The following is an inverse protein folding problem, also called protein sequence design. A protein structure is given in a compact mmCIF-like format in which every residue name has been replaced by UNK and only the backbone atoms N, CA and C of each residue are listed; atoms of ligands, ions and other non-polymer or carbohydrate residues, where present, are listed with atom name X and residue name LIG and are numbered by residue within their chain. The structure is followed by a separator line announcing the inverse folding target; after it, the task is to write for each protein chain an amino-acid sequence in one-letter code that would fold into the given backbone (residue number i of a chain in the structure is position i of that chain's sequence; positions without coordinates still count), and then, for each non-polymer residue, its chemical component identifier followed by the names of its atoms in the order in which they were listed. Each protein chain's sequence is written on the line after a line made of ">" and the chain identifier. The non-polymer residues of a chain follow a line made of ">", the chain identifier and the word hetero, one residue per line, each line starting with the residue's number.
data_IF_363196831250
#
_entry.id   IF_363196831250
#
_cell.length_a   1.000
_cell.length_b   1.000
_cell.length_c   1.000
_cell.angle_alpha   90.00
_cell.angle_beta   90.00
_cell.angle_gamma   90.00
#
_symmetry.space_group_name_H-M   'P 1'
#
loop_
_entity.id
_entity.type
_entity.pdbx_description
1 polymer ?
#
# COMPACT_ATOMS: atom_id res chain seq x y z
N UNK A 1 35.50 -8.16 -11.38
CA UNK A 1 36.47 -8.53 -10.46
C UNK A 1 36.73 -7.59 -9.72
N UNK A 2 36.89 -8.37 -8.88
CA UNK A 2 37.56 -7.83 -7.19
C UNK A 2 38.90 -6.30 -7.32
N UNK A 3 39.70 -7.42 -8.45
CA UNK A 3 40.78 -6.01 -8.95
C UNK A 3 40.30 -4.79 -9.52
N UNK A 4 38.96 -4.82 -10.23
CA UNK A 4 38.33 -3.45 -11.02
C UNK A 4 38.07 -2.63 -10.43
N UNK A 5 37.68 -2.75 -8.97
CA UNK A 5 37.23 -1.62 -7.37
C UNK A 5 37.98 -1.78 -6.69
N UNK A 6 39.24 -2.11 -6.55
CA UNK A 6 40.07 -2.44 -5.05
C UNK A 6 40.52 -0.48 -5.37
N UNK A 7 40.27 0.22 -6.20
CA UNK A 7 40.69 1.77 -5.95
C UNK A 7 39.75 2.36 -5.66
N UNK A 8 38.06 1.93 -5.89
CA UNK A 8 37.06 2.36 -5.39
C UNK A 8 36.64 2.82 -3.79
N UNK A 9 35.75 4.30 -3.90
CA UNK A 9 35.59 4.73 -2.90
C UNK A 9 34.91 3.81 -1.78
N UNK A 10 34.78 3.79 -0.81
CA UNK A 10 33.76 3.13 -0.03
C UNK A 10 32.36 3.23 -0.54
N UNK A 11 31.47 3.08 0.40
CA UNK A 11 29.92 3.11 -0.37
C UNK A 11 29.70 4.49 0.88
N UNK A 12 30.38 4.88 2.04
CA UNK A 12 30.32 6.31 2.50
C UNK A 12 31.13 7.53 1.46
N UNK A 13 31.86 7.07 1.01
CA UNK A 13 32.22 7.61 -0.06
C UNK A 13 31.65 8.34 -0.71
N UNK A 14 31.32 7.15 -1.96
CA UNK A 14 30.97 7.25 -3.06
C UNK A 14 29.42 8.07 -2.67
N UNK A 15 28.70 7.87 -1.64
CA UNK A 15 27.18 8.46 -1.36
C UNK A 15 27.57 9.89 -1.04
N UNK A 16 28.54 10.19 -0.08
CA UNK A 16 29.14 11.95 0.16
C UNK A 16 29.37 12.35 -1.24
N UNK A 17 30.13 11.88 -2.15
CA UNK A 17 30.34 12.47 -3.86
C UNK A 17 29.10 12.42 -4.49
N UNK A 18 28.16 11.37 -4.54
CA UNK A 18 26.49 11.37 -4.75
C UNK A 18 26.32 12.80 -4.62
N UNK A 19 25.80 12.69 -3.37
CA UNK A 19 24.70 13.79 -3.07
C UNK A 19 25.37 15.46 -3.28
N UNK A 20 26.83 15.49 -3.19
CA UNK A 20 27.87 16.06 -3.55
C UNK A 20 27.13 16.91 -5.36
N UNK A 21 27.64 16.03 -5.77
CA UNK A 21 27.20 15.62 -7.23
C UNK A 21 25.71 16.18 -7.71
N UNK A 22 24.86 15.45 -7.02
CA UNK A 22 23.02 16.00 -6.65
C UNK A 22 22.69 17.52 -6.13
N UNK A 23 23.56 18.24 -5.47
CA UNK A 23 23.51 19.29 -4.94
C UNK A 23 22.62 20.35 -5.75
N UNK A 24 21.30 20.98 -4.94
CA UNK A 24 20.00 21.69 -5.46
C UNK A 24 19.68 20.50 -6.23
N UNK A 25 19.25 19.31 -6.32
CA UNK A 25 18.94 18.27 -7.09
C UNK A 25 18.15 17.76 -5.96
N UNK A 26 16.52 17.88 -5.91
CA UNK A 26 15.73 17.02 -4.64
C UNK A 26 14.93 15.90 -5.55
N UNK A 27 14.95 15.83 -6.76
CA UNK A 27 14.66 14.84 -7.57
C UNK A 27 15.12 13.91 -8.53
N UNK A 28 15.25 12.47 -8.16
CA UNK A 28 15.43 11.61 -9.03
C UNK A 28 14.89 11.27 -9.99
N UNK A 29 15.50 10.94 -11.27
CA UNK A 29 14.37 10.07 -11.91
C UNK A 29 15.00 9.03 -12.93
N UNK A 30 14.89 8.06 -12.85
CA UNK A 30 15.21 6.54 -13.17
C UNK A 30 13.95 5.67 -13.57
N UNK A 31 14.86 4.37 -14.55
CA UNK A 31 13.71 3.62 -15.24
C UNK A 31 13.18 2.29 -14.56
N UNK A 32 12.10 2.06 -13.88
CA UNK A 32 12.27 1.33 -12.94
C UNK A 32 12.37 1.65 -11.48
N UNK A 33 12.37 2.72 -11.11
CA UNK A 33 13.12 3.60 -10.10
C UNK A 33 12.88 2.64 -8.51
N UNK A 34 12.26 2.07 -8.78
CA UNK A 34 12.04 1.25 -7.23
C UNK A 34 13.45 0.36 -6.96
N UNK A 35 14.10 -0.38 -8.11
CA UNK A 35 15.30 -1.14 -8.09
C UNK A 35 16.32 0.13 -7.85
N UNK A 36 16.51 0.91 -8.46
CA UNK A 36 17.76 2.20 -7.82
C UNK A 36 17.25 2.82 -6.50
N UNK A 37 16.39 3.10 -6.26
CA UNK A 37 15.68 3.64 -4.99
C UNK A 37 16.63 2.84 -4.04
N UNK A 38 15.90 1.63 -4.05
CA UNK A 38 16.04 0.64 -3.35
C UNK A 38 17.74 0.15 -2.54
N UNK A 39 18.26 0.54 -3.72
CA UNK A 39 20.12 0.18 -3.23
C UNK A 39 20.45 1.47 -2.62
N UNK A 40 19.93 2.97 -3.18
CA UNK A 40 20.24 4.17 -2.90
C UNK A 40 19.81 4.35 -1.48
N UNK A 41 18.31 3.84 -1.10
CA UNK A 41 17.87 4.13 0.19
C UNK A 41 18.73 3.12 1.22
N UNK A 42 19.02 2.02 0.67
CA UNK A 42 19.88 1.26 1.81
C UNK A 42 20.94 1.55 1.98
N UNK A 43 21.91 2.05 1.18
CA UNK A 43 22.99 2.32 1.67
C UNK A 43 23.16 3.85 2.13
N UNK A 44 22.17 4.60 2.01
CA UNK A 44 21.81 5.87 3.20
C UNK A 44 21.55 5.51 4.17
N UNK A 45 20.56 4.51 4.79
CA UNK A 45 20.67 3.82 6.08
C UNK A 45 21.17 3.35 6.66
N UNK A 46 22.69 2.63 5.84
CA UNK A 46 23.92 1.93 6.28
C UNK A 46 24.70 3.10 6.92
N UNK A 47 24.87 4.51 6.09
CA UNK A 47 25.56 5.26 6.25
C UNK A 47 25.07 6.15 7.34
N UNK A 48 23.85 5.79 8.19
CA UNK A 48 23.94 6.98 9.10
C UNK A 48 22.84 7.99 8.50
N UNK A 49 22.49 8.31 7.01
CA UNK A 49 22.23 9.56 6.05
C UNK A 49 20.70 9.79 6.90
N UNK A 50 20.16 11.05 6.36
CA UNK A 50 18.46 10.82 6.44
C UNK A 50 18.26 11.12 5.37
N UNK A 51 18.87 11.44 4.27
CA UNK A 51 17.88 11.94 2.99
C UNK A 51 17.08 10.93 2.76
N UNK A 52 15.90 11.32 1.54
CA UNK A 52 14.58 11.26 1.44
C UNK A 52 14.52 11.47 -0.03
N UNK A 53 15.08 10.95 -0.97
CA UNK A 53 14.97 11.47 -1.97
C UNK A 53 13.75 11.12 -2.58
N UNK A 54 13.06 12.35 -3.19
CA UNK A 54 11.62 11.92 -4.28
C UNK A 54 12.22 11.73 -6.09
N UNK A 55 11.75 10.03 -6.25
CA UNK A 55 11.46 9.53 -6.99
C UNK A 55 10.60 10.34 -8.37
N UNK A 56 11.13 10.13 -10.04
CA UNK A 56 10.04 10.02 -10.68
C UNK A 56 10.53 8.45 -11.19
N UNK A 57 9.32 8.08 -11.92
CA UNK A 57 9.92 6.42 -12.48
C UNK A 57 9.19 6.46 -14.43
N UNK A 58 10.18 6.64 -15.05
CA UNK A 58 9.57 6.64 -16.61
C UNK A 58 9.01 5.34 -16.63
N UNK A 59 9.28 4.38 -16.48
CA UNK A 59 8.45 3.20 -16.58
C UNK A 59 7.52 3.26 -16.30
N UNK A 60 6.84 3.98 -15.02
CA UNK A 60 5.47 4.06 -14.99
C UNK A 60 4.73 5.08 -15.93
N UNK A 61 5.84 6.13 -16.02
CA UNK A 61 5.45 7.60 -16.68
C UNK A 61 5.01 6.61 -18.85
N UNK A 62 5.99 5.68 -18.85
CA UNK A 62 5.67 5.21 -20.43
C UNK A 62 4.38 4.31 -20.15
N UNK A 63 4.34 3.58 -19.27
CA UNK A 63 2.82 3.00 -19.15
C UNK A 63 1.22 3.54 -19.32
N UNK A 64 1.98 4.68 -18.56
CA UNK A 64 0.72 5.10 -18.49
C UNK A 64 0.62 6.59 -19.80
N UNK A 65 1.28 7.12 -20.23
CA UNK A 65 1.21 7.91 -21.97
C UNK A 65 1.59 7.05 -23.16
N UNK A 66 1.82 5.89 -23.27
CA UNK A 66 1.91 5.04 -24.38
C UNK A 66 1.60 3.86 -24.29
N UNK A 67 0.06 3.73 -23.44
CA UNK A 67 -0.74 1.89 -23.15
C UNK A 67 -0.41 1.10 -24.41
N UNK A 68 -0.45 1.69 -25.44
CA UNK A 68 -0.34 0.61 -26.80
C UNK A 68 0.77 -0.18 -27.08
N UNK A 69 1.95 0.12 -26.47
CA UNK A 69 3.50 -0.22 -26.37
C UNK A 69 3.33 -2.19 -25.73
N UNK A 70 3.68 -2.88 -26.35
CA UNK A 70 3.18 -3.86 -25.51
C UNK A 70 4.78 -4.30 -24.51
N UNK A 71 5.76 -2.94 -24.39
CA UNK A 71 6.85 -3.44 -23.67
C UNK A 71 7.14 -2.15 -23.16
N UNK A 72 7.68 -1.75 -22.37
CA UNK A 72 7.82 -0.51 -22.25
C UNK A 72 9.77 -0.06 -21.41
N UNK A 73 10.79 -0.90 -21.77
CA UNK A 73 11.88 -1.34 -21.69
C UNK A 73 12.84 -0.07 -22.54
N UNK A 74 13.92 0.69 -21.75
CA UNK A 74 14.23 1.83 -21.90
C UNK A 74 14.60 1.39 -23.32
N UNK A 75 15.28 0.52 -24.04
CA UNK A 75 15.38 0.81 -25.47
C UNK A 75 14.07 0.83 -26.50
N UNK A 76 13.27 0.02 -26.09
CA UNK A 76 11.28 0.25 -26.43
C UNK A 76 11.12 1.79 -26.51
N UNK A 77 11.26 2.64 -25.05
CA UNK A 77 10.93 3.84 -25.42
C UNK A 77 11.83 4.71 -25.90
N UNK A 78 12.84 4.39 -26.01
CA UNK A 78 13.97 4.97 -27.07
C UNK A 78 13.21 5.32 -28.91
N UNK A 79 13.62 4.03 -29.00
CA UNK A 79 13.03 3.28 -30.07
C UNK A 79 11.62 4.64 -30.46
N UNK A 80 10.31 4.69 -29.85
CA UNK A 80 9.26 4.92 -29.86
C UNK A 80 9.60 6.58 -29.87
N UNK A 81 10.30 6.87 -29.10
CA UNK A 81 10.46 8.22 -29.21
C UNK A 81 11.86 9.37 -29.95
N UNK A 82 12.30 7.86 -30.72
CA UNK A 82 13.63 8.73 -31.55
C UNK A 82 14.51 9.35 -31.24
N UNK A 83 14.69 8.53 -29.75
CA UNK A 83 16.17 8.63 -28.77
C UNK A 83 17.51 7.79 -29.59
N UNK A 84 18.46 8.29 -29.84
CA UNK A 84 19.46 7.66 -30.29
C UNK A 84 20.06 6.97 -28.68
N UNK A 85 20.46 5.47 -28.98
CA UNK A 85 20.71 4.53 -28.03
C UNK A 85 22.24 4.20 -28.88
N UNK A 86 23.60 4.69 -28.21
CA UNK A 86 24.74 4.64 -29.09
C UNK A 86 25.76 2.82 -28.38
N UNK A 87 25.47 2.77 -27.35
CA UNK A 87 26.11 1.95 -26.13
C UNK A 87 25.01 1.54 -25.44
N UNK A 88 24.45 0.21 -25.88
CA UNK A 88 23.39 -0.75 -24.51
C UNK A 88 24.06 -0.63 -23.74
N UNK A 89 23.52 -1.09 -22.33
CA UNK A 89 24.25 -1.34 -20.81
C UNK A 89 25.55 -0.54 -20.56
N UNK A 90 25.82 0.51 -20.92
CA UNK A 90 26.73 1.39 -20.44
C UNK A 90 25.79 2.78 -19.21
N UNK A 91 26.09 2.74 -18.00
CA UNK A 91 24.91 3.29 -17.40
C UNK A 91 25.14 5.16 -17.67
N UNK A 92 26.51 5.34 -18.46
CA UNK A 92 26.44 6.91 -18.94
C UNK A 92 25.50 6.92 -19.92
N UNK A 93 25.44 5.88 -21.27
CA UNK A 93 24.55 6.24 -22.05
C UNK A 93 22.99 6.19 -21.75
N UNK A 94 23.01 4.92 -20.83
CA UNK A 94 21.67 4.82 -20.39
C UNK A 94 21.23 5.80 -19.55
N UNK A 95 22.08 6.59 -18.66
CA UNK A 95 21.45 7.93 -17.99
C UNK A 95 21.05 8.64 -18.97
N UNK A 96 21.79 9.11 -20.02
CA UNK A 96 21.36 10.30 -21.16
C UNK A 96 20.47 9.94 -21.71
N UNK A 97 19.93 8.26 -22.19
CA UNK A 97 19.00 8.11 -23.02
C UNK A 97 17.69 8.11 -22.07
N UNK A 98 17.83 8.15 -20.61
CA UNK A 98 16.53 7.97 -19.85
C UNK A 98 16.28 9.75 -20.07
N UNK A 99 17.24 10.62 -19.52
CA UNK A 99 17.26 12.62 -19.51
C UNK A 99 16.58 12.83 -20.82
N UNK A 100 17.07 12.45 -22.27
CA UNK A 100 16.59 12.85 -23.15
C UNK A 100 14.87 12.45 -23.23
N UNK A 101 14.86 10.98 -23.12
CA UNK A 101 12.96 10.25 -23.21
C UNK A 101 12.51 10.98 -21.89
N UNK A 102 12.79 11.59 -20.44
CA UNK A 102 12.26 12.10 -19.88
C UNK A 102 11.74 13.02 -20.04
N UNK A 103 12.12 14.04 -20.72
CA UNK A 103 12.29 15.44 -21.18
C UNK A 103 11.09 15.71 -21.99
N UNK A 104 11.31 14.32 -23.29
CA UNK A 104 10.00 14.31 -24.09
C UNK A 104 9.04 14.17 -23.69
N UNK A 105 8.53 13.12 -22.26
CA UNK A 105 7.48 12.97 -22.08
C UNK A 105 7.06 14.22 -21.34
N UNK A 106 7.64 14.56 -20.68
CA UNK A 106 8.01 16.21 -19.82
C UNK A 106 6.92 16.87 -20.37
N UNK A 107 7.82 17.74 -21.72
CA UNK A 107 7.06 18.24 -22.74
C UNK A 107 5.33 18.28 -23.30
N UNK A 108 5.51 17.03 -23.70
CA UNK A 108 3.74 16.11 -23.70
C UNK A 108 3.28 15.96 -22.84
N UNK A 109 3.53 15.71 -21.44
CA UNK A 109 2.89 16.08 -20.33
C UNK A 109 2.25 17.32 -20.09
N UNK A 110 3.17 17.86 -20.11
CA UNK A 110 2.88 20.22 -19.82
C UNK A 110 1.75 20.42 -21.27
N UNK A 111 2.08 19.60 -22.66
CA UNK A 111 1.52 20.10 -23.45
C UNK A 111 0.07 19.76 -23.23
N UNK A 112 -0.24 18.26 -22.92
CA UNK A 112 -1.89 17.83 -23.33
C UNK A 112 -2.32 17.97 -21.54
N UNK A 113 -1.71 18.11 -20.90
CA UNK A 113 -2.24 18.26 -19.47
C UNK A 113 -2.29 19.45 -18.77
N UNK A 114 -1.55 20.38 -19.28
CA UNK A 114 -1.38 22.11 -18.12
C UNK A 114 -1.06 21.60 -17.21
N UNK A 115 0.38 20.29 -16.95
CA UNK A 115 1.18 20.51 -15.74
C UNK A 115 1.95 21.72 -15.56
N UNK A 116 1.96 22.45 -14.36
CA UNK A 116 2.34 23.19 -14.32
C UNK A 116 3.91 23.29 -13.20
N UNK A 117 3.76 22.17 -12.30
CA UNK A 117 4.57 21.43 -11.39
C UNK A 117 5.46 20.28 -11.16
N UNK A 118 6.09 19.74 -10.96
CA UNK A 118 6.53 18.58 -11.29
C UNK A 118 6.27 17.67 -10.14
N UNK A 119 5.67 17.66 -8.82
CA UNK A 119 5.12 17.22 -8.21
C UNK A 119 3.61 16.92 -8.49
N UNK A 120 2.80 17.22 -9.23
CA UNK A 120 2.09 16.93 -10.36
C UNK A 120 1.83 15.83 -11.30
N UNK A 121 3.52 15.57 -11.65
CA UNK A 121 3.70 13.84 -12.42
C UNK A 121 3.17 13.22 -11.69
N UNK A 122 3.73 12.98 -10.91
CA UNK A 122 3.44 11.77 -9.85
C UNK A 122 1.43 11.27 -9.71
N UNK A 123 1.03 12.65 -9.20
CA UNK A 123 -0.22 12.44 -9.44
C UNK A 123 -0.87 12.13 -10.64
N UNK A 124 -0.73 13.00 -11.78
CA UNK A 124 -1.30 12.89 -12.94
C UNK A 124 -1.06 11.31 -13.95
N UNK A 125 0.10 11.00 -13.26
CA UNK A 125 0.48 9.61 -13.97
C UNK A 125 -0.17 8.44 -13.03
N UNK A 126 -0.28 8.44 -11.67
CA UNK A 126 -0.96 7.25 -10.82
C UNK A 126 -2.20 7.21 -11.12
N UNK A 127 -3.39 8.16 -11.89
CA UNK A 127 -4.18 8.26 -12.22
C UNK A 127 -4.58 7.12 -13.29
N UNK A 128 -3.89 6.93 -14.62
CA UNK A 128 -3.87 5.83 -14.93
C UNK A 128 -3.63 4.44 -14.93
N UNK A 129 -4.41 3.61 -14.82
CA UNK A 129 -4.65 2.40 -14.65
C UNK A 129 -3.08 1.55 -14.35
N UNK A 130 -3.02 1.18 -12.68
CA UNK A 130 -1.17 0.58 -12.67
C UNK A 130 -1.81 -0.98 -12.60
N UNK A 131 -2.75 -1.51 -13.89
CA UNK A 131 -2.72 -3.06 -13.28
C UNK A 131 -2.30 -3.75 -12.60
N UNK A 132 -0.98 -3.77 -12.46
CA UNK A 132 0.36 -4.47 -11.90
C UNK A 132 0.34 -4.54 -10.50
N UNK A 133 -0.15 -3.42 -9.86
CA UNK A 133 0.05 -2.74 -8.77
C UNK A 133 -1.25 -4.23 -7.58
N UNK A 134 -0.79 -4.72 -6.75
CA UNK A 134 -1.58 -5.56 -5.40
C UNK A 134 -2.22 -4.46 -4.95
N UNK A 135 -3.80 -4.73 -4.94
CA UNK A 135 -4.41 -3.75 -4.35
C UNK A 135 -4.42 -4.04 -3.00
N UNK A 136 -4.25 -3.13 -2.07
CA UNK A 136 -5.00 -3.62 -0.42
C UNK A 136 -6.27 -3.65 -0.53
N UNK A 137 -6.74 -4.55 0.94
CA UNK A 137 -7.70 -4.67 1.59
C UNK A 137 -8.58 -2.73 2.25
N UNK A 138 -9.56 -2.94 2.22
CA UNK A 138 -10.14 -1.56 2.74
C UNK A 138 -11.82 -1.94 2.61
N UNK A 139 -12.08 -1.19 4.28
CA UNK A 139 -13.39 -1.38 4.73
C UNK A 139 -14.32 0.07 4.19
N UNK A 140 -15.51 -0.33 3.54
CA UNK A 140 -16.64 0.63 3.51
C UNK A 140 -17.77 0.42 4.54
N UNK A 141 -17.70 1.58 5.46
CA UNK A 141 -19.29 0.73 5.98
C UNK A 141 -20.09 2.18 5.61
N UNK A 142 -21.96 1.75 5.04
CA UNK A 142 -22.88 2.78 4.92
C UNK A 142 -23.04 3.69 6.26
N UNK A 143 -22.77 4.86 6.01
CA UNK A 143 -23.27 5.51 7.04
C UNK A 143 -25.15 6.15 6.88
N UNK A 144 -25.40 6.53 5.86
CA UNK A 144 -26.58 7.17 5.51
C UNK A 144 -26.83 6.71 4.18
N UNK A 145 -27.92 7.35 3.72
CA UNK A 145 -28.27 6.63 2.31
C UNK A 145 -27.62 7.66 0.96
N UNK A 146 -26.91 8.69 1.70
CA UNK A 146 -25.89 9.51 0.56
C UNK A 146 -24.81 8.16 0.09
N UNK A 147 -24.50 7.45 1.52
CA UNK A 147 -23.42 6.54 1.79
C UNK A 147 -23.46 5.62 0.81
N UNK A 148 -24.78 5.26 0.82
CA UNK A 148 -25.34 3.88 0.26
C UNK A 148 -24.93 4.13 -1.38
N UNK A 149 -25.36 5.38 -2.01
CA UNK A 149 -25.63 5.84 -3.09
C UNK A 149 -24.27 6.12 -3.52
N UNK A 150 -23.47 6.20 -2.80
CA UNK A 150 -21.82 6.27 -3.31
C UNK A 150 -21.44 5.54 -3.18
N UNK A 151 -21.46 4.54 -2.68
CA UNK A 151 -20.94 2.77 -3.02
C UNK A 151 -21.55 2.16 -3.86
N UNK A 152 -22.58 2.04 -3.98
CA UNK A 152 -23.01 1.93 -5.49
C UNK A 152 -22.35 2.22 -6.76
N UNK A 153 -21.92 3.65 -6.34
CA UNK A 153 -21.08 3.87 -7.79
C UNK A 153 -19.93 3.66 -7.82
N UNK A 154 -19.32 3.66 -6.46
CA UNK A 154 -17.89 2.92 -5.91
C UNK A 154 -17.89 1.38 -7.03
N UNK A 155 -18.66 0.82 -6.24
CA UNK A 155 -18.82 -0.67 -6.80
C UNK A 155 -19.01 -1.12 -8.09
N UNK A 156 -20.18 -0.51 -8.88
CA UNK A 156 -20.40 -0.32 -10.21
C UNK A 156 -19.12 -0.27 -10.89
N UNK A 157 -18.27 1.14 -10.65
CA UNK A 157 -17.54 1.64 -11.61
C UNK A 157 -15.63 0.78 -11.51
N UNK A 158 -16.23 -0.12 -10.05
CA UNK A 158 -14.98 -0.95 -9.56
C UNK A 158 -14.89 -2.42 -10.38
N UNK A 159 -16.51 -2.96 -11.03
CA UNK A 159 -16.47 -3.89 -11.99
C UNK A 159 -17.11 -3.21 -13.67
N UNK A 160 -16.93 -2.02 -13.50
CA UNK A 160 -17.08 -1.18 -15.11
C UNK A 160 -15.96 -1.30 -15.71
N UNK A 161 -14.94 -0.30 -14.89
CA UNK A 161 -14.24 0.28 -15.51
C UNK A 161 -12.63 0.33 -15.24
N UNK A 162 -12.28 -0.39 -13.52
CA UNK A 162 -11.24 -0.52 -12.97
C UNK A 162 -11.27 -2.07 -12.34
N UNK A 163 -11.80 -3.08 -13.26
CA UNK A 163 -12.07 -4.73 -13.34
C UNK A 163 -10.47 -4.89 -13.60
N UNK A 164 -10.07 -5.68 -12.88
CA UNK A 164 -8.71 -6.66 -13.22
C UNK A 164 -8.31 -7.69 -12.47
N UNK A 165 -8.96 -8.97 -12.95
CA UNK A 165 -8.81 -10.07 -12.63
C UNK A 165 -9.79 -9.89 -11.16
N UNK A 166 -10.25 -8.85 -10.56
CA UNK A 166 -11.22 -8.58 -9.49
C UNK A 166 -11.39 -7.69 -9.39
N UNK A 167 -12.46 -6.42 -8.91
CA UNK A 167 -12.74 -5.63 -8.82
C UNK A 167 -11.95 -4.83 -8.02
N UNK A 168 -11.42 -3.24 -8.27
CA UNK A 168 -10.36 -2.87 -7.38
C UNK A 168 -10.56 -1.03 -7.39
N UNK A 169 -10.82 -0.52 -6.77
CA UNK A 169 -11.31 0.82 -6.37
C UNK A 169 -9.94 1.50 -6.34
N UNK A 170 -9.48 2.75 -7.31
CA UNK A 170 -8.90 3.95 -7.14
C UNK A 170 -8.95 4.74 -5.88
N UNK A 171 -7.62 5.54 -4.88
CA UNK A 171 -8.14 6.32 -4.19
C UNK A 171 -8.83 7.54 -4.40
N UNK A 172 -8.89 8.07 -5.67
CA UNK A 172 -9.29 9.58 -5.85
C UNK A 172 -10.92 9.11 -6.49
N UNK A 173 -11.00 7.73 -6.74
CA UNK A 173 -12.57 7.45 -7.02
C UNK A 173 -13.31 7.77 -5.44
N UNK A 174 -12.70 6.93 -4.61
CA UNK A 174 -13.41 6.77 -3.28
C UNK A 174 -13.35 7.96 -2.92
N UNK A 175 -12.44 8.47 -2.56
CA UNK A 175 -12.28 10.37 -1.98
C UNK A 175 -13.29 10.97 -2.90
N UNK A 176 -13.83 10.87 -4.24
CA UNK A 176 -14.65 11.74 -4.63
C UNK A 176 -16.21 11.46 -4.38
N UNK A 177 -16.20 9.96 -3.66
CA UNK A 177 -17.45 9.08 -3.43
C UNK A 177 -17.54 9.13 -1.68
N UNK A 178 -17.01 9.86 -1.12
CA UNK A 178 -16.52 9.38 0.38
C UNK A 178 -17.53 9.93 1.47
N UNK A 179 -18.23 11.05 0.48
CA UNK A 179 -19.33 11.37 1.41
C UNK A 179 -20.47 10.07 2.09
N UNK A 180 -20.41 10.21 2.93
CA UNK A 180 -21.95 9.33 3.98
C UNK A 180 -20.53 7.76 4.21
N UNK A 181 -19.79 7.35 3.65
CA UNK A 181 -19.13 6.27 4.10
C UNK A 181 -17.90 6.49 5.12
N UNK A 182 -17.88 5.23 6.26
CA UNK A 182 -16.55 5.34 6.94
C UNK A 182 -16.04 4.05 6.40
N UNK A 183 -14.18 4.51 6.02
CA UNK A 183 -13.42 4.17 5.38
C UNK A 183 -12.40 3.56 6.83
N UNK A 184 -12.73 2.24 6.68
CA UNK A 184 -11.23 1.46 7.27
C UNK A 184 -10.10 0.65 7.03
N UNK A 185 -9.26 0.49 8.23
CA UNK A 185 -7.52 0.28 7.33
C UNK A 185 -7.96 -1.29 6.93
N UNK A 186 -8.95 -1.87 7.42
CA UNK A 186 -8.89 -2.82 7.06
C UNK A 186 -7.81 -4.29 7.67
N UNK A 187 -7.95 -5.52 7.20
CA UNK A 187 -6.99 -6.39 7.82
C UNK A 187 -5.32 -6.52 7.50
N UNK A 188 -4.65 -7.97 8.04
CA UNK A 188 -3.34 -7.45 7.42
C UNK A 188 -2.62 -7.61 5.95
N UNK A 189 -3.81 -7.41 4.96
CA UNK A 189 -3.72 -7.04 3.49
C UNK A 189 -4.37 -5.68 3.02
N UNK A 190 -4.25 -4.81 4.59
CA UNK A 190 -4.99 -3.40 4.06
C UNK A 190 -3.37 -2.97 3.92
N UNK A 191 -3.90 -1.35 3.60
CA UNK A 191 -2.35 -0.90 3.04
C UNK A 191 -1.54 -0.41 4.77
N UNK A 192 -1.89 0.20 5.44
CA UNK A 192 -1.55 0.68 6.89
C UNK A 192 -0.65 -0.75 7.51
N UNK A 193 -1.31 -1.91 7.48
CA UNK A 193 -0.42 -3.05 8.17
C UNK A 193 0.17 -3.18 7.18
N UNK A 194 0.23 -3.39 6.28
CA UNK A 194 1.53 -3.68 5.02
C UNK A 194 2.34 -2.94 5.52
N UNK A 195 2.32 -1.72 4.91
CA UNK A 195 3.41 -0.71 5.61
C UNK A 195 4.00 -0.63 7.35
N UNK A 196 3.41 -0.91 8.00
CA UNK A 196 4.19 -1.36 9.16
C UNK A 196 4.96 -2.39 9.50
N UNK A 197 4.20 -3.53 8.90
CA UNK A 197 5.17 -4.70 8.43
C UNK A 197 6.71 -4.62 7.71
N UNK A 198 6.24 -3.69 6.48
CA UNK A 198 7.25 -3.30 5.85
C UNK A 198 8.47 -2.03 6.30
N UNK A 199 8.01 -1.85 7.90
CA UNK A 199 8.96 -1.19 8.76
C UNK A 199 9.30 0.59 8.03
N UNK A 200 8.28 1.06 7.54
CA UNK A 200 8.02 2.15 6.97
C UNK A 200 7.99 3.81 7.96
N UNK A 201 8.74 4.68 7.43
CA UNK A 201 9.10 5.77 8.46
C UNK A 201 7.53 6.26 9.32
N UNK A 202 7.51 6.92 10.88
CA UNK A 202 6.59 6.92 11.26
C UNK A 202 5.87 7.55 10.73
N UNK A 203 6.60 8.89 9.81
CA UNK A 203 5.51 10.07 8.97
C UNK A 203 4.98 9.36 8.15
N UNK A 204 5.01 8.85 7.70
CA UNK A 204 4.89 7.61 6.24
C UNK A 204 3.33 7.15 6.78
N UNK A 205 3.51 6.18 7.78
CA UNK A 205 2.69 5.73 8.57
C UNK A 205 1.66 6.51 9.03
N UNK A 206 2.18 7.54 9.95
CA UNK A 206 0.93 8.49 9.75
C UNK A 206 0.17 8.95 8.78
N UNK A 207 0.68 9.90 8.02
CA UNK A 207 0.04 9.82 6.45
C UNK A 207 -1.05 8.81 5.94
N UNK A 208 -0.61 7.40 5.79
CA UNK A 208 -1.15 6.45 5.30
C UNK A 208 -2.20 6.66 6.39
N UNK A 209 -2.44 6.54 7.52
CA UNK A 209 -3.57 6.35 8.53
C UNK A 209 -4.64 7.47 8.79
N UNK A 210 -4.28 8.56 8.87
CA UNK A 210 -4.71 10.06 8.27
C UNK A 210 -5.83 9.76 7.18
N UNK A 211 -5.69 8.68 6.37
CA UNK A 211 -6.70 8.40 5.29
C UNK A 211 -8.13 7.80 5.63
N UNK A 212 -8.12 6.87 7.00
CA UNK A 212 -8.74 6.55 7.50
C UNK A 212 -9.66 6.85 8.72
N UNK A 213 -10.96 6.25 8.40
CA UNK A 213 -11.83 6.94 9.92
C UNK A 213 -11.82 6.05 10.98
N UNK A 214 -11.61 4.98 10.74
CA UNK A 214 -11.41 4.35 11.90
C UNK A 214 -9.97 2.94 11.53
N UNK A 215 -9.40 2.70 12.68
CA UNK A 215 -8.43 1.38 12.10
C UNK A 215 -8.29 0.09 13.08
N UNK A 216 -8.11 -0.96 11.86
CA UNK A 216 -8.64 -2.00 12.97
C UNK A 216 -7.12 -2.84 13.46
N UNK A 217 -7.57 -3.50 14.09
CA UNK A 217 -6.33 -4.73 14.64
C UNK A 217 -6.97 -5.71 14.64
N UNK A 218 -6.50 -7.62 14.77
CA UNK A 218 -7.38 -8.42 14.74
C UNK A 218 -6.64 -9.32 16.06
N UNK A 219 -7.37 -10.02 16.16
CA UNK A 219 -6.45 -11.46 16.91
C UNK A 219 -5.47 -11.81 16.45
N UNK A 220 -4.91 -11.81 17.35
CA UNK A 220 -3.00 -12.44 16.75
C UNK A 220 -3.13 -14.17 16.63
N UNK A 221 -4.14 -14.60 16.40
CA UNK A 221 -4.69 -16.22 15.83
C UNK A 221 -4.62 -15.89 14.79
N UNK A 222 -5.28 -15.08 13.91
CA UNK A 222 -5.80 -14.46 12.64
C UNK A 222 -4.55 -14.09 11.42
N UNK A 223 -3.55 -13.92 12.09
CA UNK A 223 -2.05 -13.41 11.61
C UNK A 223 -1.40 -14.49 12.08
N UNK A 224 -1.14 -15.65 12.85
CA UNK A 224 0.01 -16.55 12.93
C UNK A 224 0.69 -17.39 11.73
N UNK A 225 0.00 -17.12 10.62
CA UNK A 225 0.48 -17.78 9.48
C UNK A 225 1.66 -16.94 9.57
N UNK A 226 1.55 -15.68 9.30
CA UNK A 226 2.89 -14.92 9.10
C UNK A 226 4.42 -15.45 9.59
N UNK A 227 4.12 -15.79 11.36
CA UNK A 227 5.33 -16.88 11.85
C UNK A 227 5.13 -17.97 11.37
N UNK A 228 4.61 -18.65 10.89
CA UNK A 228 4.58 -20.34 9.99
C UNK A 228 5.10 -19.96 8.89
N UNK A 229 5.08 -19.11 8.19
CA UNK A 229 5.58 -18.49 7.14
C UNK A 229 7.02 -18.01 6.46
N UNK A 230 7.40 -17.72 8.02
CA UNK A 230 8.39 -17.34 8.26
C UNK A 230 8.84 -15.40 7.59
N UNK A 231 7.20 -14.90 7.23
CA UNK A 231 7.17 -13.57 7.54
C UNK A 231 7.66 -12.45 8.62
N UNK A 232 7.30 -12.80 9.63
CA UNK A 232 7.85 -12.21 10.94
C UNK A 232 8.29 -13.74 11.77
N UNK A 233 9.14 -13.46 12.61
CA UNK A 233 9.87 -13.90 13.80
C UNK A 233 9.03 -14.76 15.07
N UNK A 234 7.89 -13.93 15.66
CA UNK A 234 7.48 -14.38 16.43
C UNK A 234 6.24 -13.91 16.86
N UNK A 235 5.30 -14.44 17.45
CA UNK A 235 3.55 -13.44 18.18
C UNK A 235 4.40 -11.91 18.72
N UNK A 236 5.10 -11.78 18.96
CA UNK A 236 5.42 -10.72 19.81
C UNK A 236 5.87 -9.61 18.51
N UNK A 237 6.01 -9.51 17.07
CA UNK A 237 6.16 -9.08 16.20
C UNK A 237 4.63 -8.71 15.95
N UNK A 238 3.70 -9.85 15.71
CA UNK A 238 2.04 -9.19 15.56
C UNK A 238 1.58 -8.24 16.49
N UNK A 239 1.91 -8.58 18.24
CA UNK A 239 1.57 -7.81 18.88
C UNK A 239 1.96 -6.79 18.72
N UNK A 240 3.71 -6.19 18.47
CA UNK A 240 4.01 -5.14 18.33
C UNK A 240 3.11 -4.30 16.64
N UNK A 241 2.97 -4.66 15.84
CA UNK A 241 1.87 -4.41 14.93
C UNK A 241 0.69 -3.81 14.97
N UNK A 242 0.06 -4.33 16.23
CA UNK A 242 -1.53 -3.98 16.90
C UNK A 242 -0.83 -2.86 17.93
N UNK A 243 0.27 -3.14 18.68
CA UNK A 243 0.54 -1.54 19.12
C UNK A 243 0.85 -0.32 18.73
N UNK A 244 1.48 -0.78 17.61
CA UNK A 244 1.89 0.37 16.44
C UNK A 244 0.45 0.75 16.02
N UNK A 245 -0.68 0.31 15.60
CA UNK A 245 -1.65 1.11 14.71
C UNK A 245 -2.24 1.42 16.18
N UNK A 246 -2.46 0.79 17.41
CA UNK A 246 -2.91 2.07 18.58
C UNK A 246 -2.29 3.07 18.44
N UNK A 247 -1.04 3.17 18.56
CA UNK A 247 -0.43 4.28 18.87
C UNK A 247 -0.79 5.55 17.86
N UNK A 248 -0.50 4.99 16.19
CA UNK A 248 -1.27 5.79 15.44
C UNK A 248 -2.54 6.52 15.47
N UNK A 249 -3.62 5.41 16.25
CA UNK A 249 -5.06 6.09 16.73
C UNK A 249 -5.40 7.04 17.43
N UNK A 250 -4.02 6.89 18.89
CA UNK A 250 -3.81 7.45 19.57
C UNK A 250 -3.54 8.73 19.32
N UNK A 251 -2.60 9.01 18.56
CA UNK A 251 -1.75 10.10 18.16
C UNK A 251 -2.76 11.20 17.09
N UNK A 252 -3.31 10.35 15.91
CA UNK A 252 -3.72 10.98 15.21
C UNK A 252 -5.74 11.07 16.02
N UNK A 253 -5.69 10.99 16.74
CA UNK A 253 -7.32 11.03 17.26
C UNK A 253 -8.21 10.39 16.38
N UNK A 254 -7.84 8.94 15.58
CA UNK A 254 -8.57 8.03 15.02
C UNK A 254 -8.75 6.66 15.96
N UNK A 255 -10.28 6.34 16.14
CA UNK A 255 -10.72 5.11 17.13
C UNK A 255 -10.16 4.13 16.42
N UNK A 256 -9.66 3.27 17.27
CA UNK A 256 -9.03 1.79 16.92
C UNK A 256 -10.32 0.72 17.38
N UNK A 257 -10.55 0.15 16.52
CA UNK A 257 -11.27 -1.07 16.57
C UNK A 257 -10.73 -3.03 16.37
N UNK A 258 -11.43 -3.72 17.49
CA UNK A 258 -11.20 -5.24 17.13
C UNK A 258 -12.17 -6.04 16.62
N UNK A 259 -11.34 -6.58 15.00
CA UNK A 259 -12.48 -7.38 14.28
C UNK A 259 -11.48 -8.54 14.42
N UNK A 260 -12.98 -9.31 14.43
CA UNK A 260 -12.79 -10.95 14.28
C UNK A 260 -12.91 -11.58 12.85
N UNK A 261 -12.79 -10.74 12.02
CA UNK A 261 -12.76 -11.78 10.54
C UNK A 261 -13.43 -13.10 10.51
N UNK A 262 -14.56 -12.73 11.27
CA UNK A 262 -15.80 -13.90 11.31
C UNK A 262 -15.76 -14.80 9.68
N UNK A 263 -15.42 -16.47 9.53
CA UNK A 263 -15.67 -16.77 8.47
C UNK A 263 -16.77 -18.09 8.96
N UNK A 264 -16.78 -18.65 10.26
CA UNK A 264 -18.10 -19.38 10.73
C UNK A 264 -17.89 -19.25 12.03
N UNK A 265 -19.29 -20.13 12.63
CA UNK A 265 -20.06 -19.85 13.70
C UNK A 265 -19.08 -20.52 14.93
N UNK A 266 -18.65 -21.66 15.06
CA UNK A 266 -18.12 -22.42 15.69
C UNK A 266 -16.61 -22.68 15.67
N UNK A 267 -15.72 -22.85 16.73
CA UNK A 267 -14.80 -23.29 16.08
C UNK A 267 -14.20 -25.26 15.31
N UNK A 268 -15.33 -26.00 15.89
CA UNK A 268 -15.25 -26.99 15.55
C UNK A 268 -15.51 -26.83 13.44
N UNK A 269 -16.58 -25.83 13.46
CA UNK A 269 -16.75 -25.49 12.28
C UNK A 269 -15.47 -24.99 11.17
N UNK A 270 -14.15 -24.96 11.27
CA UNK A 270 -13.15 -24.54 10.62
C UNK A 270 -12.70 -25.94 10.02
N UNK A 271 -13.08 -27.09 10.21
CA UNK A 271 -13.09 -28.68 9.13
C UNK A 271 -13.97 -28.42 7.92
N UNK A 272 -14.71 -27.79 7.64
CA UNK A 272 -16.14 -27.48 7.04
C UNK A 272 -15.69 -26.14 6.04
N UNK A 273 -14.37 -25.29 6.34
CA UNK A 273 -14.03 -24.52 5.27
C UNK A 273 -12.56 -24.58 4.78
N UNK A 274 -12.27 -26.20 5.78
CA UNK A 274 -10.77 -26.60 5.04
C UNK A 274 -11.08 -27.36 3.81
N UNK A 275 -12.06 -27.86 3.80
CA UNK A 275 -12.66 -28.62 3.38
C UNK A 275 -12.99 -28.22 1.85
N UNK A 276 -13.82 -27.01 1.86
CA UNK A 276 -14.36 -26.42 1.11
C UNK A 276 -13.04 -25.41 0.03
N UNK A 277 -11.88 -25.07 1.28
CA UNK A 277 -10.64 -24.41 0.71
C UNK A 277 -10.13 -25.32 0.30
N UNK A 278 -9.94 -26.56 0.15
CA UNK A 278 -8.67 -27.78 -0.38
C UNK A 278 -9.92 -28.05 -1.66
N UNK A 279 -11.07 -27.88 -1.38
CA UNK A 279 -12.01 -28.32 -3.10
C UNK A 279 -11.65 -27.05 -4.13
N UNK A 280 -11.23 -25.91 -3.37
CA UNK A 280 -10.96 -24.60 -4.00
C UNK A 280 -9.23 -24.44 -4.96
N UNK A 281 -8.29 -25.76 -4.01
CA UNK A 281 -7.47 -25.76 -4.48
C UNK A 281 -6.40 -24.60 -3.70
N UNK A 282 -6.86 -24.30 -2.90
CA UNK A 282 -6.15 -23.74 -2.07
C UNK A 282 -4.83 -24.54 -1.32
N UNK A 283 -3.33 -24.30 -0.96
CA UNK A 283 -2.40 -24.90 -0.75
C UNK A 283 -2.57 -25.12 0.97
N UNK A 284 -2.47 -24.06 1.56
CA UNK A 284 -2.81 -23.90 3.04
C UNK A 284 -4.30 -24.00 3.92
N UNK A 285 -5.01 -25.18 3.39
CA UNK A 285 -6.49 -25.50 3.46
C UNK A 285 -6.26 -26.28 5.10
N UNK A 286 -5.65 -26.94 4.90
CA UNK A 286 -5.34 -27.67 6.32
C UNK A 286 -5.01 -26.65 7.48
N UNK A 287 -4.49 -25.44 7.18
CA UNK A 287 -3.58 -24.96 8.00
C UNK A 287 -4.86 -23.73 8.63
N UNK A 288 -6.03 -23.85 9.15
CA UNK A 288 -7.54 -23.00 9.57
C UNK A 288 -6.82 -21.73 10.57
N UNK A 289 -6.98 -20.45 9.96
CA UNK A 289 -6.54 -19.55 11.04
C UNK A 289 -8.34 -19.56 12.35
N UNK A 290 -8.02 -19.28 13.00
CA UNK A 290 -9.11 -19.28 14.36
C UNK A 290 -10.45 -18.44 13.79
N UNK A 291 -11.19 -18.68 12.75
CA UNK A 291 -11.84 -17.19 11.73
C UNK A 291 -13.54 -17.41 12.93
N UNK A 292 -13.70 -17.67 14.02
CA UNK A 292 -14.95 -18.19 14.49
C UNK A 292 -15.53 -17.14 15.33
N UNK A 293 -16.92 -17.27 15.33
CA UNK A 293 -17.44 -16.08 15.97
C UNK A 293 -17.09 -15.85 17.43
N UNK A 294 -16.89 -14.89 18.17
CA UNK A 294 -15.99 -14.53 19.26
C UNK A 294 -17.51 -14.04 20.14
N UNK A 295 -17.81 -14.50 21.05
CA UNK A 295 -18.55 -13.59 21.94
C UNK A 295 -17.46 -12.41 22.93
N UNK A 296 -18.11 -11.34 23.34
CA UNK A 296 -17.43 -9.96 24.04
C UNK A 296 -16.19 -10.50 24.56
N UNK A 297 -16.53 -11.32 25.46
CA UNK A 297 -15.57 -12.22 26.80
C UNK A 297 -15.14 -12.36 26.32
N UNK A 298 -14.58 -13.57 24.62
CA UNK A 298 -13.39 -13.98 24.24
C UNK A 298 -12.65 -13.25 23.47
N UNK A 299 -13.23 -11.98 23.25
CA UNK A 299 -12.83 -10.88 22.19
C UNK A 299 -11.98 -10.38 23.09
N UNK A 300 -12.01 -9.65 24.04
CA UNK A 300 -11.65 -9.35 25.57
C UNK A 300 -10.31 -9.98 25.43
N UNK A 301 -10.29 -11.54 25.70
CA UNK A 301 -9.25 -12.27 25.86
C UNK A 301 -8.34 -12.36 24.90
N UNK A 302 -8.53 -12.34 23.41
CA UNK A 302 -7.76 -12.50 22.20
C UNK A 302 -6.38 -11.14 22.92
N UNK A 303 -6.84 -10.00 23.59
CA UNK A 303 -6.24 -8.77 24.18
C UNK A 303 -5.55 -8.80 25.03
N UNK A 304 -5.45 -9.62 25.79
CA UNK A 304 -4.78 -9.48 26.98
C UNK A 304 -3.45 -9.49 27.73
N UNK A 305 -3.00 -9.11 26.73
CA UNK A 305 -1.66 -8.62 26.21
C UNK A 305 -1.58 -7.15 26.25
N UNK A 306 -2.78 -6.66 26.09
CA UNK A 306 -3.14 -4.91 26.40
C UNK A 306 -3.26 -4.59 27.78
N UNK A 307 -3.42 -3.43 28.69
CA UNK A 307 -4.28 -2.93 29.41
C UNK A 307 -5.58 -3.21 29.35
N UNK A 308 -6.40 -3.70 30.34
CA UNK A 308 -7.69 -3.92 30.82
C UNK A 308 -8.58 -2.91 29.68
N UNK A 309 -8.15 -1.63 30.15
CA UNK A 309 -8.98 -0.32 29.42
C UNK A 309 -9.09 -0.31 28.48
N UNK A 310 -7.53 -0.43 27.60
CA UNK A 310 -7.28 -0.50 26.38
C UNK A 310 -7.93 -1.41 25.45
N UNK A 311 -8.33 -2.79 25.77
CA UNK A 311 -8.83 -3.75 25.69
C UNK A 311 -10.15 -3.65 25.40
N UNK A 312 -10.62 -2.81 26.53
CA UNK A 312 -12.43 -2.44 26.61
C UNK A 312 -12.64 -1.42 25.60
N UNK A 313 -11.55 -0.72 25.35
CA UNK A 313 -11.98 0.56 24.49
C UNK A 313 -11.76 -0.07 22.81
N UNK A 314 -11.16 -0.82 22.67
CA UNK A 314 -11.50 -1.17 21.08
C UNK A 314 -12.59 -2.87 20.87
N UNK A 315 -13.01 -2.82 21.62
CA UNK A 315 -13.21 -4.28 21.74
C UNK A 315 -15.03 -3.74 21.51
N UNK A 316 -15.39 -2.91 23.19
CA UNK A 316 -16.52 -2.43 23.18
C UNK A 316 -17.26 -1.22 22.77
N UNK A 317 -16.48 0.10 23.34
CA UNK A 317 -16.49 1.53 22.92
C UNK A 317 -16.70 1.92 22.00
N UNK A 318 -15.00 2.01 21.21
CA UNK A 318 -15.00 2.26 19.87
C UNK A 318 -16.17 1.46 18.51
N UNK A 319 -16.42 -0.14 18.48
CA UNK A 319 -17.36 -0.79 17.60
C UNK A 319 -18.67 -0.12 18.20
N UNK A 320 -19.10 0.01 19.01
CA UNK A 320 -20.50 1.06 19.63
C UNK A 320 -20.31 2.43 19.20
N UNK A 321 -19.41 2.93 19.37
CA UNK A 321 -19.70 4.44 19.05
C UNK A 321 -19.37 4.38 17.49
N UNK A 322 -18.87 3.76 16.32
CA UNK A 322 -18.95 2.95 14.80
C UNK A 322 -20.71 2.89 15.03
N UNK A 323 -20.97 1.96 15.49
CA UNK A 323 -22.42 1.28 15.14
C UNK A 323 -23.59 2.89 15.76
N UNK A 324 -23.41 3.34 16.46
CA UNK A 324 -24.06 4.21 16.79
C UNK A 324 -24.36 5.77 16.21
N UNK A 325 -23.28 6.01 15.20
CA UNK A 325 -22.90 6.79 14.13
C UNK A 325 -23.63 6.42 12.64
N UNK A 326 -23.91 4.98 12.31
CA UNK A 326 -25.01 4.64 11.38
C UNK A 326 -26.14 4.72 11.35
N UNK A 327 -26.96 5.89 10.99
CA UNK A 327 -28.27 6.07 10.38
C UNK A 327 -28.76 4.29 9.61
N UNK A 328 -30.31 4.31 9.80
CA UNK A 328 -31.17 3.62 9.51
C UNK A 328 -31.01 3.97 8.12
N UNK A 329 -30.20 2.60 7.03
CA UNK A 329 -30.21 2.72 5.84
C UNK A 329 -30.94 1.26 4.94
N UNK A 330 -31.80 1.43 4.18
CA UNK A 330 -32.56 0.90 3.21
C UNK A 330 -31.48 0.63 1.67
N UNK A 331 -30.75 -0.83 1.85
CA UNK A 331 -30.30 -1.35 0.93
C UNK A 331 -30.88 -1.50 -0.41
N UNK A 332 -32.13 -1.82 -0.47
CA UNK A 332 -32.77 -1.42 -2.10
C UNK A 332 -33.71 -0.13 -1.71
N UNK A 333 -33.69 0.46 -2.37
CA UNK A 333 -35.29 1.40 -2.21
C UNK A 333 -36.57 1.22 -2.92
N UNK A 334 -37.24 1.46 -1.65
CA UNK A 334 -38.46 1.17 -2.12
C UNK A 334 -38.99 1.85 -3.79
#
# INVERSE_FOLDING_TARGET
>A
TNEMVAGAPTESEALEQFFHFCDGCDIFVAHNADFDMGFLRTAIRRCGREEDPVQIDTLVMGRAMYPELRKHKLDTLAEHMGVEQKHHHRADDDARVLAEIFLKMLDELVAEKKITMVSEINHSIGQQNNTKTHPYHIVLLVQNQVGLKNLYKIISASHLEYFHKKPRIPKSLLVKYREGLLVGSACEAGELYKAIREGKKWAELCDIASFYDYLEIQPLGNNMFMVRDGEVRSEKDIQNFNITVLKLGKQLGIPVVATGDVHFMEQKDARFREILMAGMGFKDADNQAPLFFRTTDQMLKEFDYLPDETAREIVIDNPRKIAESVEYVRPIPK
#
